data_IF_994425301724
#
_entry.id   IF_994425301724
#
_cell.length_a   1.000
_cell.length_b   1.000
_cell.length_c   1.000
_cell.angle_alpha   90.00
_cell.angle_beta   90.00
_cell.angle_gamma   90.00
#
_symmetry.space_group_name_H-M   'P 1'
#
loop_
_entity.id
_entity.type
_entity.pdbx_description
1 polymer ?
#
# COMPACT_ATOMS: atom_id res chain seq x y z
N UNK A 1 12.15 -1.57 -20.84
CA UNK A 1 11.22 -2.07 -19.48
C UNK A 1 11.56 -3.75 -19.62
N UNK A 2 11.88 -4.82 -18.05
CA UNK A 2 11.79 -6.10 -18.60
C UNK A 2 10.35 -6.16 -18.52
N UNK A 3 9.50 -6.99 -19.13
CA UNK A 3 8.44 -7.38 -18.83
C UNK A 3 8.61 -8.50 -18.06
N UNK A 4 7.56 -8.83 -16.77
CA UNK A 4 8.09 -10.08 -15.87
C UNK A 4 6.70 -10.66 -16.31
N UNK A 5 6.88 -11.32 -16.83
CA UNK A 5 5.61 -12.85 -17.52
C UNK A 5 5.65 -13.60 -16.40
N UNK A 6 4.22 -13.82 -16.07
CA UNK A 6 3.82 -14.65 -14.83
C UNK A 6 2.27 -15.52 -15.26
N UNK A 7 2.45 -16.45 -14.58
CA UNK A 7 1.46 -17.53 -15.10
C UNK A 7 0.19 -17.40 -13.63
N UNK A 8 -1.02 -16.37 -13.79
CA UNK A 8 -1.87 -16.49 -12.91
C UNK A 8 -2.39 -17.87 -12.51
N UNK A 9 -2.28 -18.21 -10.66
CA UNK A 9 -3.12 -18.98 -10.63
C UNK A 9 -4.78 -18.89 -10.09
N UNK A 10 -5.25 -19.66 -10.56
CA UNK A 10 -7.19 -19.37 -10.04
C UNK A 10 -7.29 -20.37 -8.70
N UNK A 11 -7.60 -19.32 -7.69
CA UNK A 11 -8.39 -20.44 -6.55
C UNK A 11 -9.54 -21.06 -7.19
N UNK A 12 -8.40 -22.38 -7.12
CA UNK A 12 -10.26 -23.34 -6.63
C UNK A 12 -10.93 -24.51 -5.87
N UNK A 13 -12.15 -24.96 -5.13
CA UNK A 13 -12.10 -25.96 -4.35
C UNK A 13 -11.06 -26.71 -4.19
N UNK A 14 -10.70 -27.30 -5.33
CA UNK A 14 -9.57 -28.28 -5.81
C UNK A 14 -8.11 -27.55 -5.65
N UNK A 15 -7.74 -26.74 -5.05
CA UNK A 15 -6.86 -26.23 -4.92
C UNK A 15 -6.11 -25.25 -6.09
N UNK A 16 -4.72 -24.49 -5.77
CA UNK A 16 -4.50 -23.33 -6.93
C UNK A 16 -3.95 -24.13 -8.97
N UNK A 17 -4.87 -23.61 -9.37
CA UNK A 17 -4.76 -24.13 -11.01
C UNK A 17 -3.90 -23.12 -11.55
N UNK A 18 -2.43 -23.43 -12.75
CA UNK A 18 -2.26 -22.24 -13.49
C UNK A 18 -3.59 -21.89 -14.32
N UNK A 19 -3.94 -20.73 -14.68
CA UNK A 19 -4.67 -19.99 -15.55
C UNK A 19 -4.33 -19.73 -17.20
N UNK A 20 -2.53 -20.36 -16.97
CA UNK A 20 -2.06 -20.04 -18.43
C UNK A 20 -2.05 -18.54 -19.28
N UNK A 21 -2.13 -17.30 -18.08
CA UNK A 21 -2.23 -16.42 -18.84
C UNK A 21 -1.58 -15.44 -17.94
N UNK A 22 -0.94 -14.92 -19.21
CA UNK A 22 0.32 -13.99 -18.46
C UNK A 22 -0.25 -12.57 -19.00
N UNK A 23 0.29 -11.68 -17.89
CA UNK A 23 0.14 -10.10 -17.92
C UNK A 23 1.24 -9.18 -17.15
N UNK A 24 1.52 -8.58 -18.35
CA UNK A 24 2.32 -7.00 -17.83
C UNK A 24 1.51 -6.29 -16.75
N UNK A 25 2.17 -5.63 -15.58
CA UNK A 25 1.45 -4.44 -15.32
C UNK A 25 2.39 -3.53 -14.88
N UNK A 26 1.74 -2.64 -14.52
CA UNK A 26 2.17 -1.03 -14.52
C UNK A 26 1.74 -0.31 -13.39
N UNK A 27 1.79 -0.37 -12.26
CA UNK A 27 0.81 1.10 -10.78
C UNK A 27 2.32 1.86 -11.07
N UNK A 28 1.67 2.97 -10.37
CA UNK A 28 2.34 4.25 -9.36
C UNK A 28 1.39 4.68 -8.69
N UNK A 29 1.83 4.85 -7.19
CA UNK A 29 1.21 5.66 -6.21
C UNK A 29 1.59 6.75 -5.79
N UNK A 30 1.13 7.99 -5.91
CA UNK A 30 1.68 8.89 -4.33
C UNK A 30 1.56 8.41 -3.24
N UNK A 31 2.32 7.33 -2.42
CA UNK A 31 1.88 7.05 -1.21
C UNK A 31 3.17 7.80 -0.63
N UNK A 32 2.06 8.23 0.43
CA UNK A 32 2.97 9.26 1.80
C UNK A 32 3.74 8.52 3.33
N UNK A 33 4.62 7.95 3.02
CA UNK A 33 5.19 6.86 4.41
C UNK A 33 5.99 7.49 5.37
N UNK A 34 5.81 9.12 4.95
CA UNK A 34 7.35 9.67 5.46
C UNK A 34 6.11 11.28 6.43
N UNK A 35 5.02 11.05 5.84
CA UNK A 35 4.34 12.28 6.62
C UNK A 35 2.67 11.82 7.79
N UNK A 36 2.58 12.84 8.53
CA UNK A 36 1.40 12.51 9.45
C UNK A 36 -0.14 12.83 7.93
N UNK A 37 0.29 13.30 7.40
CA UNK A 37 -1.33 13.06 6.13
C UNK A 37 -1.72 11.53 5.81
N UNK A 38 -1.02 10.59 5.61
CA UNK A 38 -1.22 9.27 5.56
C UNK A 38 -2.33 8.59 6.68
N UNK A 39 -2.39 9.09 7.88
CA UNK A 39 -3.30 8.95 9.30
C UNK A 39 -4.48 9.15 8.65
N UNK A 40 -5.06 10.41 7.91
CA UNK A 40 -6.54 10.68 7.99
C UNK A 40 -6.46 11.03 6.19
N UNK A 41 -6.07 11.46 5.53
CA UNK A 41 -5.75 11.74 4.21
C UNK A 41 -6.01 10.11 3.59
N UNK A 42 -7.15 9.79 3.13
CA UNK A 42 -7.19 8.55 2.32
C UNK A 42 -6.79 8.53 0.84
N UNK A 43 -6.94 9.47 0.06
CA UNK A 43 -7.24 10.41 -1.10
C UNK A 43 -5.61 9.74 -1.62
N UNK A 44 -5.21 9.08 -3.26
CA UNK A 44 -3.91 9.06 -3.44
C UNK A 44 -4.51 8.94 -5.06
N UNK A 45 -2.95 9.63 -5.83
CA UNK A 45 -3.07 9.37 -6.88
C UNK A 45 -3.03 8.04 -7.47
N UNK A 46 -3.60 6.51 -8.34
CA UNK A 46 -3.24 5.81 -8.72
C UNK A 46 -3.13 5.56 -10.11
N UNK A 47 -1.93 5.53 -10.66
CA UNK A 47 -1.96 4.80 -12.58
C UNK A 47 -1.57 3.71 -12.26
N UNK A 48 -2.61 2.74 -13.23
CA UNK A 48 -3.00 1.94 -13.34
C UNK A 48 -2.81 1.04 -14.65
N UNK A 49 -2.20 0.20 -15.11
CA UNK A 49 -2.47 -0.83 -16.40
C UNK A 49 -1.86 -1.97 -16.26
N UNK A 50 -2.78 -2.75 -16.84
CA UNK A 50 -2.21 -4.44 -16.95
C UNK A 50 -2.82 -4.65 -18.79
N UNK A 51 -1.87 -5.81 -19.15
CA UNK A 51 -2.31 -6.18 -20.39
C UNK A 51 -1.88 -7.56 -20.14
N UNK A 52 -2.55 -8.58 -20.60
CA UNK A 52 -2.78 -9.52 -20.02
C UNK A 52 -3.02 -10.45 -21.36
N UNK A 53 -2.31 -12.16 -22.03
CA UNK A 53 -2.46 -12.87 -23.30
C UNK A 53 -3.68 -13.36 -23.82
N UNK A 54 -4.22 -13.37 -22.77
CA UNK A 54 -6.32 -13.28 -23.23
C UNK A 54 -6.55 -12.25 -24.07
N UNK A 55 -6.12 -10.97 -23.93
CA UNK A 55 -6.66 -9.97 -24.58
C UNK A 55 -7.26 -8.98 -23.26
N UNK A 56 -7.77 -9.28 -22.19
CA UNK A 56 -7.68 -8.59 -20.83
C UNK A 56 -6.79 -7.58 -21.09
N UNK A 57 -7.34 -6.42 -20.96
CA UNK A 57 -6.06 -4.77 -20.76
C UNK A 57 -7.06 -3.73 -19.83
N UNK A 58 -6.01 -3.28 -19.63
CA UNK A 58 -6.81 -1.82 -18.76
C UNK A 58 -5.43 -0.83 -18.76
N UNK A 59 -5.85 0.42 -18.91
CA UNK A 59 -4.98 1.87 -17.75
C UNK A 59 -5.93 2.39 -17.70
N UNK A 60 -6.06 2.95 -16.29
CA UNK A 60 -6.63 3.65 -15.77
C UNK A 60 -5.64 4.88 -14.43
N UNK A 61 -6.44 5.79 -14.75
CA UNK A 61 -6.02 6.70 -13.27
C UNK A 61 -7.24 7.25 -12.74
N UNK A 62 -6.66 7.15 -11.55
CA UNK A 62 -7.81 7.73 -10.56
C UNK A 62 -7.44 7.78 -9.58
N UNK A 63 -8.01 8.97 -8.71
CA UNK A 63 -7.82 8.99 -7.24
C UNK A 63 -8.56 7.73 -6.37
N UNK A 64 -7.35 7.11 -6.19
CA UNK A 64 -7.79 5.90 -4.93
C UNK A 64 -8.27 6.38 -3.77
N UNK A 65 -9.41 5.97 -3.24
CA UNK A 65 -9.58 5.59 -1.57
C UNK A 65 -9.29 5.04 -0.68
N UNK A 66 -7.91 4.85 -0.35
CA UNK A 66 -7.52 3.39 0.54
C UNK A 66 -8.55 3.29 2.24
N UNK A 67 -10.05 2.70 1.91
CA UNK A 67 -10.66 2.88 3.02
C UNK A 67 -10.83 4.35 3.51
N UNK A 68 -11.54 4.62 4.45
CA UNK A 68 -12.02 5.34 5.11
C UNK A 68 -11.00 6.82 5.11
N UNK A 69 -12.10 7.92 5.45
CA UNK A 69 -10.93 9.22 5.44
C UNK A 69 -10.79 9.44 7.08
N UNK A 70 -10.38 9.95 7.77
CA UNK A 70 -9.84 10.44 9.58
C UNK A 70 -10.10 8.80 10.01
N UNK A 71 -9.31 7.48 9.83
CA UNK A 71 -9.13 6.87 10.07
C UNK A 71 -7.81 5.89 9.54
N UNK A 72 -7.02 5.29 10.43
CA UNK A 72 -6.23 3.74 10.06
C UNK A 72 -6.26 2.83 10.35
N UNK A 73 -6.31 1.66 10.35
CA UNK A 73 -6.41 0.18 10.79
C UNK A 73 -4.81 0.17 11.50
N UNK A 74 -4.29 -0.65 12.74
CA UNK A 74 -3.33 -0.80 13.37
C UNK A 74 -2.43 -2.21 12.46
N UNK A 75 -1.73 -1.92 11.93
CA UNK A 75 -1.27 -3.16 10.97
C UNK A 75 -0.78 -4.27 11.70
N UNK A 76 -0.21 -4.55 13.02
CA UNK A 76 0.12 -5.56 13.97
C UNK A 76 -1.22 -6.48 13.92
N UNK A 77 -2.20 -5.62 14.40
CA UNK A 77 -4.05 -7.07 14.04
C UNK A 77 -4.37 -6.94 13.20
N UNK A 78 -4.11 -5.86 11.87
CA UNK A 78 -5.22 -5.69 10.93
C UNK A 78 -7.23 -5.68 11.01
N UNK A 79 -6.79 -5.01 12.22
CA UNK A 79 -8.45 -4.67 12.33
C UNK A 79 -8.89 -3.89 13.53
N UNK A 80 -7.85 -3.31 13.83
CA UNK A 80 -8.21 -2.22 15.01
C UNK A 80 -8.55 -0.51 14.39
N UNK A 81 -9.73 -0.27 14.55
CA UNK A 81 -9.52 0.93 13.84
C UNK A 81 -9.20 2.22 14.78
N UNK A 82 -8.30 3.05 14.07
CA UNK A 82 -7.64 4.21 14.98
C UNK A 82 -8.44 5.45 14.19
N UNK A 83 -8.88 6.26 14.75
CA UNK A 83 -9.43 8.09 14.58
C UNK A 83 -8.39 8.70 14.41
N UNK A 84 -8.38 8.59 13.45
CA UNK A 84 -6.78 10.28 13.17
C UNK A 84 -8.10 12.05 12.83
N UNK A 85 -8.88 12.24 13.56
CA UNK A 85 -9.76 13.50 13.40
C UNK A 85 -10.85 13.96 12.20
N UNK A 86 -10.90 15.23 11.87
CA UNK A 86 -11.97 15.24 11.14
C UNK A 86 -11.99 16.15 9.75
N UNK A 87 -10.35 15.83 9.81
CA UNK A 87 -9.81 16.97 9.01
C UNK A 87 -10.46 16.80 7.39
N UNK A 88 -10.50 15.83 7.07
CA UNK A 88 -11.15 15.21 5.83
C UNK A 88 -12.40 15.12 5.66
N UNK A 89 -12.98 15.18 4.16
CA UNK A 89 -14.68 15.02 4.08
C UNK A 89 -14.31 14.18 2.39
N UNK A 90 -13.50 13.38 2.47
CA UNK A 90 -13.83 12.50 0.95
C UNK A 90 -13.88 11.18 1.38
N UNK A 91 -14.53 10.65 -0.16
CA UNK A 91 -15.31 9.32 -0.21
C UNK A 91 -14.61 8.39 0.09
N UNK A 92 -14.98 7.26 1.09
CA UNK A 92 -14.40 6.22 1.65
C UNK A 92 -14.54 4.57 0.23
N UNK A 93 -13.98 3.96 0.57
CA UNK A 93 -13.71 2.64 -0.50
C UNK A 93 -13.47 1.33 0.29
N UNK A 94 -13.60 0.21 -0.26
CA UNK A 94 -13.48 -1.04 0.37
C UNK A 94 -12.10 -1.16 0.98
N UNK A 95 -11.33 -0.29 0.57
CA UNK A 95 -9.89 -0.35 0.87
C UNK A 95 -9.73 0.01 2.40
N UNK A 96 -8.33 -0.05 2.41
CA UNK A 96 -8.04 0.03 3.78
C UNK A 96 -6.33 0.89 4.09
N UNK A 97 -5.56 1.78 4.87
CA UNK A 97 -4.62 2.10 5.22
C UNK A 97 -4.74 0.97 6.91
N UNK A 98 -3.40 0.18 6.48
CA UNK A 98 -2.70 -0.33 8.11
C UNK A 98 -1.37 0.17 8.23
N UNK A 99 -1.66 0.82 8.97
CA UNK A 99 -0.24 1.92 9.36
C UNK A 99 0.40 1.23 10.91
N UNK A 100 1.78 0.96 10.87
CA UNK A 100 1.89 0.61 12.52
C UNK A 100 2.09 1.66 13.31
N UNK A 101 1.77 1.35 14.59
CA UNK A 101 1.35 2.10 15.37
C UNK A 101 2.16 1.76 16.70
N UNK A 102 2.01 2.81 17.70
CA UNK A 102 3.15 2.44 19.10
C UNK A 102 2.15 0.94 19.96
N UNK A 103 1.43 0.43 19.81
CA UNK A 103 0.53 -0.70 20.55
C UNK A 103 1.98 -1.96 19.57
N UNK A 104 1.90 -1.31 18.27
CA UNK A 104 2.71 -2.63 17.21
C UNK A 104 4.05 -2.34 17.31
N UNK A 105 5.22 -1.33 17.73
CA UNK A 105 6.27 -0.94 18.10
C UNK A 105 6.21 -1.70 19.43
N UNK A 106 5.51 -1.14 20.39
CA UNK A 106 5.86 -2.01 21.79
C UNK A 106 5.94 -3.42 22.19
N UNK A 107 5.05 -4.09 21.28
CA UNK A 107 4.37 -5.54 21.43
C UNK A 107 5.82 -6.06 20.73
N UNK A 108 6.08 -5.90 19.04
CA UNK A 108 6.85 -6.90 18.23
C UNK A 108 8.47 -6.44 18.43
N UNK A 109 8.67 -4.94 18.84
CA UNK A 109 10.32 -4.30 18.31
C UNK A 109 10.82 -4.27 19.76
N UNK A 110 10.31 -4.00 21.01
CA UNK A 110 10.69 -3.79 22.30
C UNK A 110 10.63 -5.39 23.03
N UNK A 111 12.37 -5.63 22.92
CA UNK A 111 12.11 -6.90 23.46
C UNK A 111 13.37 -7.28 24.47
N UNK A 112 12.91 -7.77 25.45
CA UNK A 112 14.51 -8.45 26.92
C UNK A 112 15.78 -8.84 26.09
N UNK A 113 17.06 -8.33 26.60
CA UNK A 113 18.35 -9.17 26.64
C UNK A 113 18.26 -10.68 25.96
N UNK A 114 18.49 -10.77 25.01
CA UNK A 114 18.70 -12.25 24.62
C UNK A 114 17.83 -12.69 23.46
N UNK A 115 16.67 -11.77 23.30
CA UNK A 115 15.47 -12.01 22.18
C UNK A 115 16.24 -11.06 20.99
N UNK A 116 14.89 -11.10 19.91
CA UNK A 116 15.83 -10.09 18.42
C UNK A 116 14.16 -9.72 18.56
N UNK A 117 13.94 -8.59 17.89
CA UNK A 117 12.73 -8.03 17.59
C UNK A 117 12.26 -8.38 16.06
N UNK A 118 10.66 -8.16 16.19
CA UNK A 118 10.27 -8.64 15.03
C UNK A 118 10.07 -7.30 13.92
N UNK A 119 10.77 -6.94 13.24
CA UNK A 119 10.35 -5.84 12.41
C UNK A 119 9.18 -5.87 11.17
N UNK A 120 9.12 -7.22 10.86
CA UNK A 120 8.09 -7.43 9.93
C UNK A 120 6.53 -7.45 9.90
N UNK A 121 6.52 -7.44 11.89
CA UNK A 121 5.14 -7.26 12.42
C UNK A 121 5.34 -5.83 13.11
N UNK A 122 6.27 -5.82 13.20
CA UNK A 122 6.31 -4.35 14.43
C UNK A 122 5.74 -3.31 13.45
N UNK A 123 6.58 -3.06 11.74
CA UNK A 123 6.44 -1.88 11.14
C UNK A 123 6.27 -1.95 9.98
N UNK A 124 5.02 -3.39 9.23
CA UNK A 124 4.62 -3.77 8.01
C UNK A 124 3.45 -2.30 8.10
N UNK A 125 3.50 -1.75 7.12
CA UNK A 125 2.41 -0.39 6.45
C UNK A 125 1.68 -1.33 5.08
N UNK A 126 0.89 -1.13 5.17
CA UNK A 126 0.11 -1.52 3.57
C UNK A 126 -1.22 -0.66 3.68
N UNK A 127 -1.01 -0.36 1.71
CA UNK A 127 -1.92 0.27 1.69
C UNK A 127 -3.05 -0.15 0.25
N UNK A 128 -4.43 -0.67 1.01
CA UNK A 128 -4.81 -1.53 -0.05
C UNK A 128 -6.16 -0.71 -0.69
N UNK A 129 -5.96 -1.04 -1.88
CA UNK A 129 -6.60 -0.14 -3.03
C UNK A 129 -7.85 -1.43 -2.90
N UNK A 130 -9.22 -0.36 -3.35
CA UNK A 130 -10.69 -1.09 -4.40
C UNK A 130 -10.93 -0.28 -4.92
N UNK A 131 -10.37 0.07 -6.13
CA UNK A 131 -10.83 0.83 -7.53
C UNK A 131 -11.99 0.02 -8.46
N UNK A 132 -12.98 0.97 -8.85
CA UNK A 132 -13.97 0.74 -10.06
C UNK A 132 -14.08 1.91 -11.04
N UNK A 133 -14.15 1.08 -11.90
CA UNK A 133 -15.04 2.12 -13.26
C UNK A 133 -16.42 1.71 -13.55
N UNK A 134 -17.50 3.09 -13.05
CA UNK A 134 -19.08 2.60 -13.45
C UNK A 134 -19.35 3.56 -14.11
N UNK A 135 -20.47 3.52 -15.00
CA UNK A 135 -21.38 4.36 -15.60
C UNK A 135 -21.70 4.96 -14.63
N UNK A 136 -22.79 6.10 -15.07
CA UNK A 136 -23.50 6.66 -14.36
C UNK A 136 -24.53 5.85 -13.85
N UNK A 137 -25.37 5.03 -14.78
CA UNK A 137 -26.15 3.80 -14.00
C UNK A 137 -25.31 2.77 -13.17
N UNK A 138 -24.60 2.83 -12.85
CA UNK A 138 -23.46 1.80 -12.08
C UNK A 138 -23.24 0.90 -12.28
N UNK A 139 -22.68 0.67 -14.01
CA UNK A 139 -22.96 -0.67 -14.72
C UNK A 139 -21.19 -0.51 -14.40
N UNK A 140 -20.96 -1.74 -13.87
CA UNK A 140 -19.13 -2.10 -13.07
C UNK A 140 -18.70 -2.58 -14.97
N UNK A 141 -17.48 -1.73 -15.28
CA UNK A 141 -16.50 -1.65 -16.58
C UNK A 141 -15.43 -2.02 -16.15
N UNK A 142 -14.90 -2.14 -14.80
CA UNK A 142 -13.30 -2.62 -14.59
C UNK A 142 -13.49 -2.60 -12.86
N UNK A 143 -12.89 -3.52 -12.15
CA UNK A 143 -12.34 -3.51 -11.00
C UNK A 143 -10.79 -3.96 -10.83
N UNK A 144 -9.91 -3.00 -10.02
CA UNK A 144 -9.01 -3.20 -9.53
C UNK A 144 -8.06 -2.66 -8.07
N UNK A 145 -7.61 -3.68 -7.32
CA UNK A 145 -7.02 -3.83 -6.40
C UNK A 145 -5.31 -4.12 -5.89
N UNK A 146 -4.72 -3.13 -6.51
CA UNK A 146 -3.20 -3.70 -6.37
C UNK A 146 -2.76 -3.21 -4.66
N UNK A 147 -2.33 -3.47 -4.26
CA UNK A 147 -1.82 -3.01 -2.74
C UNK A 147 -0.36 -2.76 -2.35
N UNK A 148 0.08 -2.12 -1.42
CA UNK A 148 1.15 -1.55 -1.06
C UNK A 148 1.43 -1.06 -0.38
N UNK A 149 2.68 -2.11 -0.09
CA UNK A 149 3.20 -2.36 1.06
C UNK A 149 4.67 -1.93 1.41
N UNK A 150 5.20 -1.62 2.32
CA UNK A 150 6.48 -1.02 3.24
C UNK A 150 6.73 -1.90 4.23
N UNK A 151 7.78 -2.33 4.20
CA UNK A 151 8.51 -3.00 5.60
C UNK A 151 9.61 -1.78 6.29
N UNK A 152 10.12 -1.13 5.65
CA UNK A 152 10.76 -0.45 6.48
C UNK A 152 10.16 1.33 6.62
N UNK A 153 8.83 1.29 6.97
CA UNK A 153 8.73 3.42 7.09
C UNK A 153 9.35 3.92 7.21
N UNK A 154 9.17 4.91 7.49
CA UNK A 154 10.33 6.37 8.17
C UNK A 154 9.39 6.64 9.45
N UNK A 155 7.75 6.39 9.69
CA UNK A 155 6.98 6.89 10.39
C UNK A 155 6.44 5.91 11.14
N UNK A 156 5.59 5.85 12.22
CA UNK A 156 4.59 5.19 12.73
C UNK A 156 3.93 6.19 13.12
N UNK A 157 2.64 6.09 13.74
CA UNK A 157 1.62 6.52 14.70
C UNK A 157 1.18 6.03 16.15
N UNK A 158 1.97 7.34 16.54
CA UNK A 158 2.08 7.09 18.06
C UNK A 158 0.50 7.83 18.38
N UNK A 159 0.02 6.64 19.07
CA UNK A 159 -1.62 7.32 19.21
C UNK A 159 -1.66 7.58 21.28
N UNK A 160 -0.46 7.02 21.45
CA UNK A 160 -0.34 7.43 23.19
C UNK A 160 -1.30 5.62 23.65
N UNK A 161 -1.50 4.95 23.03
CA UNK A 161 -1.97 3.54 23.52
C UNK A 161 -3.77 3.87 23.22
N UNK A 162 -3.82 4.46 22.30
CA UNK A 162 -5.16 4.81 21.50
C UNK A 162 -6.02 5.59 22.53
N UNK A 163 -5.42 6.83 23.20
CA UNK A 163 -5.55 8.00 24.44
C UNK A 163 -6.13 9.57 23.48
N UNK A 164 -5.20 9.37 22.61
CA UNK A 164 -5.46 10.45 21.27
C UNK A 164 -5.42 10.60 20.32
N UNK A 165 -5.87 11.35 19.45
CA UNK A 165 -5.36 11.39 17.46
C UNK A 165 -3.73 10.81 17.11
N UNK A 166 -3.76 9.84 16.84
CA UNK A 166 -2.28 9.84 16.03
C UNK A 166 -1.29 11.02 15.58
N UNK A 167 -0.17 10.86 16.57
CA UNK A 167 0.73 12.24 16.22
C UNK A 167 2.05 11.38 15.27
N UNK A 168 2.71 11.99 14.35
CA UNK A 168 3.99 11.23 13.91
C UNK A 168 4.93 10.88 14.37
N UNK A 169 4.93 9.47 15.12
CA UNK A 169 6.65 9.38 15.26
C UNK A 169 7.45 8.92 14.07
N UNK A 170 8.99 9.37 14.46
CA UNK A 170 10.06 8.68 13.51
C UNK A 170 10.48 6.87 14.20
N UNK A 171 10.19 6.17 12.64
CA UNK A 171 10.85 5.13 13.37
C UNK A 171 12.20 4.59 13.84
N UNK A 172 13.35 5.77 13.48
CA UNK A 172 14.50 5.92 13.70
C UNK A 172 14.95 5.68 15.51
N UNK A 173 13.67 6.56 15.70
CA UNK A 173 13.94 6.89 17.37
C UNK A 173 13.68 5.79 17.97
N UNK A 174 13.12 4.89 17.81
CA UNK A 174 12.87 3.13 18.37
C UNK A 174 13.89 2.53 18.53
N UNK A 175 14.76 2.69 17.54
CA UNK A 175 16.27 2.27 18.00
C UNK A 175 17.27 2.38 19.25
N UNK A 176 16.51 4.07 19.74
CA UNK A 176 17.37 4.13 21.01
C UNK A 176 16.05 4.45 22.47
N UNK A 177 14.99 3.71 21.84
CA UNK A 177 14.12 3.89 22.98
C UNK A 177 14.75 2.69 23.98
N UNK A 178 14.62 3.52 25.19
CA UNK A 178 15.29 2.68 26.58
C UNK A 178 13.83 2.52 27.08
N UNK A 179 12.66 2.12 26.89
CA UNK A 179 11.30 1.34 28.11
C UNK A 179 11.64 1.02 29.20
N UNK A 180 11.25 1.72 30.22
CA UNK A 180 11.10 0.78 31.67
C UNK A 180 11.96 -0.44 31.59
N UNK A 181 13.21 -0.50 32.35
CA UNK A 181 13.48 -1.55 32.49
C UNK A 181 14.17 -2.72 31.50
N UNK A 182 14.82 -2.75 30.66
CA UNK A 182 15.49 -3.07 29.94
C UNK A 182 15.15 -3.50 28.41
N UNK A 183 14.01 -3.00 28.01
CA UNK A 183 13.59 -3.70 26.83
C UNK A 183 14.09 -2.43 25.80
N UNK A 184 14.01 -2.66 24.57
CA UNK A 184 14.91 -2.29 23.52
C UNK A 184 14.81 -2.99 21.84
N UNK A 185 15.25 -2.30 21.10
CA UNK A 185 15.02 -2.91 19.62
C UNK A 185 16.24 -3.26 19.29
N UNK A 186 16.05 -4.61 19.06
CA UNK A 186 17.43 -5.54 18.64
C UNK A 186 17.55 -6.33 17.20
N UNK A 187 18.83 -6.54 16.86
CA UNK A 187 19.11 -6.92 15.61
C UNK A 187 18.43 -5.82 14.62
N UNK A 188 18.79 -5.75 12.89
CA UNK A 188 17.83 -5.77 11.75
C UNK A 188 18.58 -4.38 12.00
N UNK A 189 17.20 -3.28 11.53
CA UNK A 189 17.48 -2.03 11.45
C UNK A 189 18.20 -1.23 12.58
N UNK A 190 17.84 -1.76 13.17
CA UNK A 190 18.24 -1.13 14.70
C UNK A 190 20.12 -1.37 14.95
N UNK A 191 20.08 -2.70 14.71
CA UNK A 191 21.61 -3.02 14.93
C UNK A 191 22.15 -1.72 13.85
N UNK A 192 22.20 -1.93 12.64
CA UNK A 192 22.45 -0.98 11.28
C UNK A 192 22.56 0.29 12.22
N UNK A 193 21.66 1.02 12.20
CA UNK A 193 21.28 2.24 12.58
C UNK A 193 22.32 2.77 14.06
N UNK A 194 22.42 1.94 15.07
CA UNK A 194 23.21 2.24 16.17
C UNK A 194 24.46 1.48 15.65
N UNK A 195 25.04 0.99 14.65
CA UNK A 195 26.05 0.06 14.54
C UNK A 195 26.90 -0.52 15.58
N UNK A 196 25.78 -1.30 15.51
CA UNK A 196 25.72 -2.65 16.06
C UNK A 196 26.04 -2.37 18.20
N UNK A 197 25.70 -1.22 18.29
CA UNK A 197 25.85 0.07 20.21
C UNK A 197 27.15 0.29 19.35
N UNK A 198 28.05 0.76 18.96
CA UNK A 198 28.75 1.82 18.55
C UNK A 198 28.47 3.13 18.80
N UNK A 199 26.99 3.53 18.04
CA UNK A 199 26.58 4.85 18.15
C UNK A 199 26.04 4.96 19.22
N UNK A 200 26.10 6.03 19.65
CA UNK A 200 25.48 7.04 21.28
C UNK A 200 25.03 7.88 21.10
N UNK A 201 24.95 8.45 19.93
CA UNK A 201 23.93 9.75 19.87
C UNK A 201 23.18 9.10 18.88
N UNK A 202 21.80 9.32 19.14
CA UNK A 202 21.16 9.09 17.93
C UNK A 202 21.11 10.03 16.26
N UNK A 203 20.45 8.90 15.43
CA UNK A 203 20.77 9.45 13.94
C UNK A 203 19.85 10.55 13.86
N UNK A 204 19.98 11.87 13.27
CA UNK A 204 18.58 12.76 13.18
C UNK A 204 17.83 12.08 11.83
N UNK A 205 16.43 12.14 11.77
CA UNK A 205 15.50 11.55 11.26
C UNK A 205 15.21 11.46 10.05
N UNK A 206 16.26 12.54 9.54
CA UNK A 206 16.37 12.93 7.74
C UNK A 206 17.90 12.18 7.44
N UNK A 207 18.83 11.45 8.52
CA UNK A 207 20.00 10.61 7.86
C UNK A 207 19.62 9.86 6.86
N UNK A 208 20.79 10.17 5.96
CA UNK A 208 20.56 9.16 5.25
C UNK A 208 21.97 7.95 6.00
N UNK A 209 21.73 7.63 6.46
CA UNK A 209 21.92 6.35 7.28
C UNK A 209 21.09 5.84 8.05
N UNK A 210 19.67 5.84 8.10
CA UNK A 210 18.66 5.21 8.75
C UNK A 210 18.31 4.62 7.80
N UNK A 211 17.79 2.92 8.26
CA UNK A 211 17.36 2.08 7.26
C UNK A 211 15.92 2.22 7.23
N UNK A 212 15.04 3.59 7.97
CA UNK A 212 14.16 3.68 7.95
C UNK A 212 13.53 4.88 6.96
N UNK A 213 13.69 4.66 5.56
CA UNK A 213 13.57 5.31 4.44
C UNK A 213 12.39 4.96 3.58
N UNK A 214 11.53 4.15 3.92
CA UNK A 214 10.25 3.66 3.22
C UNK A 214 10.79 3.29 1.61
N UNK A 215 12.02 2.86 1.28
CA UNK A 215 12.25 2.27 -0.09
C UNK A 215 12.27 0.71 0.21
N UNK A 216 11.97 -0.06 0.96
CA UNK A 216 11.59 -1.54 0.98
C UNK A 216 10.10 -1.68 1.14
N UNK A 217 9.90 -2.12 0.00
CA UNK A 217 8.66 -2.10 -1.06
C UNK A 217 7.92 -3.59 -1.59
N UNK A 218 6.87 -3.48 -1.48
CA UNK A 218 5.96 -4.38 -2.08
C UNK A 218 4.91 -4.03 -2.78
N UNK A 219 4.61 -5.15 -3.69
CA UNK A 219 3.44 -3.93 -4.65
C UNK A 219 2.54 -5.44 -5.20
N UNK A 220 1.29 -5.63 -4.26
CA UNK A 220 0.63 -6.96 -4.72
C UNK A 220 -0.43 -6.68 -5.92
N UNK A 221 -0.80 -7.53 -6.62
CA UNK A 221 -1.01 -7.46 -8.26
C UNK A 221 -2.59 -8.45 -8.01
N UNK A 222 -3.59 -8.11 -7.15
CA UNK A 222 -5.03 -8.85 -6.83
C UNK A 222 -5.99 -9.52 -8.09
N UNK A 223 -6.57 -8.24 -8.00
CA UNK A 223 -7.52 -8.79 -9.22
C UNK A 223 -7.36 -7.86 -10.34
N UNK A 224 -7.96 -8.17 -11.44
CA UNK A 224 -8.10 -7.06 -12.75
C UNK A 224 -9.10 -8.03 -13.41
N UNK A 225 -10.52 -7.13 -13.19
CA UNK A 225 -11.54 -7.35 -13.91
C UNK A 225 -11.77 -6.13 -14.84
N UNK A 226 -12.00 -6.76 -16.05
CA UNK A 226 -12.33 -6.04 -17.07
C UNK A 226 -13.78 -6.26 -17.59
N UNK A 227 -15.21 -5.74 -17.35
CA UNK A 227 -16.40 -6.39 -17.97
C UNK A 227 -17.10 -4.96 -18.82
N UNK A 228 -15.96 -5.20 -20.37
CA UNK A 228 -16.44 -4.30 -21.11
C UNK A 228 -16.63 -4.81 -22.88
N UNK A 229 -17.25 -6.03 -22.81
CA UNK A 229 -17.32 -6.98 -23.80
C UNK A 229 -18.41 -6.28 -24.92
N UNK A 230 -17.95 -6.06 -26.07
CA UNK A 230 -18.44 -4.90 -27.27
C UNK A 230 -18.50 -3.51 -27.01
N UNK A 231 -17.80 -3.32 -25.76
CA UNK A 231 -17.98 -2.13 -25.53
C UNK A 231 -16.53 -1.20 -26.22
N UNK A 232 -16.40 0.05 -26.21
CA UNK A 232 -15.54 0.99 -26.81
C UNK A 232 -14.07 0.88 -26.18
N UNK A 233 -13.71 1.23 -26.48
CA UNK A 233 -11.51 0.90 -26.25
C UNK A 233 -11.39 2.23 -25.16
N UNK A 234 -12.28 3.51 -25.10
CA UNK A 234 -11.77 4.32 -24.39
C UNK A 234 -13.17 4.86 -23.90
N UNK A 235 -13.04 5.26 -22.36
CA UNK A 235 -14.33 5.84 -21.19
C UNK A 235 -14.03 6.72 -20.93
N UNK A 236 -14.29 7.71 -20.21
CA UNK A 236 -14.24 9.15 -19.65
C UNK A 236 -15.01 9.07 -18.60
N UNK A 237 -14.08 9.17 -17.47
CA UNK A 237 -14.92 8.81 -15.85
C UNK A 237 -14.24 10.38 -15.27
N UNK A 238 -15.14 10.45 -13.90
CA UNK A 238 -14.51 11.42 -12.82
C UNK A 238 -13.56 10.89 -12.49
N UNK A 239 -12.88 11.24 -11.67
CA UNK A 239 -11.44 11.14 -10.86
C UNK A 239 -11.37 10.15 -10.11
N UNK A 240 -12.74 9.51 -9.26
CA UNK A 240 -12.73 8.54 -8.60
C UNK A 240 -13.37 7.18 -9.33
N UNK A 241 -13.49 6.83 -10.95
CA UNK A 241 -13.86 5.90 -11.42
C UNK A 241 -15.52 6.13 -11.83
N UNK A 242 -16.05 7.17 -11.49
CA UNK A 242 -17.94 7.08 -12.07
C UNK A 242 -18.36 7.52 -12.63
N UNK A 243 -19.17 7.84 -13.48
CA UNK A 243 -19.69 8.70 -14.31
C UNK A 243 -19.09 8.45 -15.69
N UNK A 244 -18.68 6.86 -15.89
CA UNK A 244 -18.35 6.22 -17.04
C UNK A 244 -19.27 6.65 -18.30
N UNK A 245 -18.84 7.48 -19.15
CA UNK A 245 -19.19 8.21 -20.46
C UNK A 245 -18.47 7.65 -21.60
N UNK A 246 -19.21 7.58 -22.86
CA UNK A 246 -18.57 7.15 -24.38
C UNK A 246 -17.94 8.94 -25.09
N UNK A 247 -18.62 9.87 -24.36
CA UNK A 247 -18.04 11.31 -24.92
C UNK A 247 -17.54 11.90 -23.36
N UNK A 248 -16.47 12.93 -23.75
CA UNK A 248 -15.85 13.90 -22.59
C UNK A 248 -16.74 14.42 -22.01
N UNK A 249 -16.34 15.05 -21.26
CA UNK A 249 -17.25 15.64 -19.42
C UNK A 249 -16.56 16.38 -19.50
N UNK A 250 -16.79 18.18 -18.58
CA UNK A 250 -15.33 18.46 -17.83
C UNK A 250 -15.26 18.10 -16.52
N UNK A 251 -13.62 18.17 -16.47
CA UNK A 251 -13.08 17.31 -15.45
C UNK A 251 -12.89 15.79 -15.73
N UNK A 252 -13.21 15.18 -17.05
CA UNK A 252 -13.09 13.93 -17.15
C UNK A 252 -11.84 13.38 -17.58
N UNK A 253 -11.37 12.37 -16.89
CA UNK A 253 -10.22 11.46 -17.09
C UNK A 253 -10.59 10.32 -18.38
N UNK A 254 -9.64 9.98 -19.39
CA UNK A 254 -9.79 9.33 -20.12
C UNK A 254 -9.42 8.10 -19.44
N UNK A 255 -9.74 7.08 -19.79
CA UNK A 255 -9.58 5.18 -19.35
C UNK A 255 -9.34 4.41 -20.82
N UNK A 256 -8.62 3.55 -20.72
CA UNK A 256 -8.08 2.55 -21.75
C UNK A 256 -9.40 1.11 -20.92
N UNK A 257 -10.13 0.78 -22.00
CA UNK A 257 -10.50 -0.94 -22.04
C UNK A 257 -10.25 -1.93 -22.59
N UNK A 258 -9.89 -2.78 -22.95
CA UNK A 258 -10.07 -4.05 -24.02
C UNK A 258 -11.69 -3.85 -23.87
N UNK A 259 -12.47 -4.10 -25.63
CA UNK A 259 -13.33 -4.29 -25.58
C UNK A 259 -13.92 -5.98 -25.06
N UNK A 260 -13.77 -6.17 -24.36
CA UNK A 260 -13.69 -7.79 -23.31
C UNK A 260 -14.29 -8.10 -21.91
N UNK A 261 -14.44 -9.22 -21.87
CA UNK A 261 -15.46 -9.35 -20.35
C UNK A 261 -14.14 -10.47 -20.22
N UNK A 262 -13.58 -10.24 -18.63
CA UNK A 262 -13.23 -11.19 -18.09
C UNK A 262 -13.77 -12.01 -16.92
N UNK A 263 -15.01 -11.42 -16.36
CA UNK A 263 -15.89 -11.78 -15.57
C UNK A 263 -15.82 -13.25 -15.35
N UNK A 264 -16.08 -14.19 -15.99
CA UNK A 264 -15.80 -15.38 -15.75
C UNK A 264 -14.91 -16.25 -15.20
N UNK A 265 -13.83 -15.58 -15.30
CA UNK A 265 -12.71 -15.60 -14.79
C UNK A 265 -12.78 -16.32 -13.60
N UNK A 266 -11.83 -17.36 -12.48
CA UNK A 266 -12.01 -17.27 -11.07
C UNK A 266 -11.01 -16.32 -10.35
N UNK A 267 -11.38 -16.17 -9.31
CA UNK A 267 -10.60 -15.27 -8.24
C UNK A 267 -9.18 -15.38 -8.73
N UNK A 268 -8.06 -14.44 -9.24
CA UNK A 268 -6.87 -14.85 -9.35
C UNK A 268 -6.20 -14.60 -7.61
N UNK A 269 -4.89 -15.43 -7.68
CA UNK A 269 -4.47 -15.57 -6.63
C UNK A 269 -3.46 -14.31 -6.53
N UNK A 270 -3.50 -13.33 -5.58
CA UNK A 270 -2.44 -12.29 -5.33
C UNK A 270 -1.29 -12.27 -5.77
N UNK A 271 -0.74 -11.96 -6.41
CA UNK A 271 1.27 -11.98 -7.07
C UNK A 271 1.80 -10.58 -6.75
N UNK A 272 2.63 -11.32 -5.08
CA UNK A 272 3.75 -9.86 -4.55
C UNK A 272 5.41 -9.98 -5.60
N UNK A 273 4.94 -8.93 -5.66
CA UNK A 273 6.66 -7.92 -5.91
C UNK A 273 7.55 -7.04 -5.74
N UNK A 274 8.56 -7.09 -5.33
CA UNK A 274 9.39 -6.06 -4.94
C UNK A 274 10.16 -6.40 -4.07
N UNK A 275 9.61 -7.30 -2.88
CA UNK A 275 10.60 -8.06 -1.52
C UNK A 275 12.00 -7.73 -1.66
N UNK A 276 12.53 -8.53 -2.88
CA UNK A 276 13.64 -9.08 -2.78
C UNK A 276 14.62 -7.80 -3.86
N UNK A 277 13.59 -6.37 -3.68
CA UNK A 277 14.58 -5.58 -5.16
C UNK A 277 15.02 -4.21 -3.81
N UNK A 278 15.61 -3.63 -3.55
CA UNK A 278 16.18 -2.75 -2.84
C UNK A 278 15.83 -1.39 -4.21
N UNK A 279 14.82 -0.78 -3.93
CA UNK A 279 14.28 0.73 -4.28
C UNK A 279 14.70 1.68 -4.41
N UNK A 280 15.90 1.67 -2.88
CA UNK A 280 16.56 3.06 -2.62
C UNK A 280 18.00 3.00 -3.45
N UNK A 281 18.44 3.76 -3.51
CA UNK A 281 19.80 4.52 -3.98
C UNK A 281 20.55 5.25 -3.27
N UNK A 282 22.06 5.21 -3.19
CA UNK A 282 23.04 6.38 -2.54
C UNK A 282 21.95 7.37 -2.63
N UNK A 283 21.95 7.92 -1.27
CA UNK A 283 21.42 9.04 -0.39
C UNK A 283 19.79 9.06 -0.35
N UNK A 284 19.30 8.06 -0.47
CA UNK A 284 17.52 7.87 -0.55
C UNK A 284 17.54 8.49 1.49
N UNK A 285 16.35 9.20 1.53
CA UNK A 285 16.15 9.63 2.84
C UNK A 285 15.20 9.59 3.20
N UNK A 286 14.34 10.03 4.62
CA UNK A 286 13.40 10.70 5.10
C UNK A 286 13.84 12.17 4.75
N UNK A 287 12.78 12.53 4.58
CA UNK A 287 11.54 12.49 3.70
C UNK A 287 11.91 12.51 2.30
N UNK A 288 11.31 11.47 1.58
CA UNK A 288 11.61 11.30 0.13
C UNK A 288 10.16 11.79 -0.42
#
# INVERSE_FOLDING_TARGET
MPSLQLYFRAVTPDGRKRTGVRCDFLAKIHQGTHSADAFGNNLHELVYAARCSDGTAIAATVLSAFGRANELIRSCDGRTVIAAGTSFAYPASNGARLIPDDVCVRRHLLVPAGAFSDFSRGLYEDWLSANYLRTRSGRLLAYFDPHFAVFNPARYADTAGGTRPPVLARTIDVCWFAALGQLRARGGACDEATDYGRRATPLPYDSTRSPFDGAHRETYFNQTLVDNAGGPRHWWTDPFGGNASRRRFPGAIRQYLAPRSNRRWPTLESQAFGASRPYGGRGVHAPN
#
